data_IF_527934654081
#
_entry.id   IF_527934654081
#
_cell.length_a   1.000
_cell.length_b   1.000
_cell.length_c   1.000
_cell.angle_alpha   90.00
_cell.angle_beta   90.00
_cell.angle_gamma   90.00
#
_symmetry.space_group_name_H-M   'P 1'
#
loop_
_entity.id
_entity.type
_entity.pdbx_description
1 polymer ?
#
# COMPACT_ATOMS: atom_id res chain seq x y z
N UNK A 1 13.50 9.98 -11.51
CA UNK A 1 13.50 8.89 -10.33
C UNK A 1 14.05 7.88 -10.44
N UNK A 2 15.28 7.23 -10.16
CA UNK A 2 15.26 6.14 -10.09
C UNK A 2 14.65 5.24 -9.04
N UNK A 3 14.38 4.19 -9.21
CA UNK A 3 13.89 2.66 -8.74
C UNK A 3 13.70 1.36 -8.97
N UNK A 4 14.05 1.45 -7.48
CA UNK A 4 14.55 -0.67 -7.93
C UNK A 4 12.99 -1.41 -7.66
N UNK A 5 12.59 -2.21 -8.23
CA UNK A 5 11.42 -3.08 -8.38
C UNK A 5 11.94 -4.63 -7.57
N UNK A 6 10.64 -4.62 -7.74
CA UNK A 6 10.67 -6.21 -7.02
C UNK A 6 9.06 -7.43 -7.05
N UNK A 7 9.14 -7.99 -7.03
CA UNK A 7 7.45 -9.39 -7.34
C UNK A 7 7.91 -10.22 -5.87
N UNK A 8 6.78 -9.87 -4.85
CA UNK A 8 6.63 -11.11 -4.63
C UNK A 8 4.70 -11.66 -4.83
N UNK A 9 5.21 -13.18 -4.89
CA UNK A 9 3.89 -14.26 -5.48
C UNK A 9 4.12 -15.31 -4.52
N UNK A 10 3.28 -16.31 -4.58
CA UNK A 10 3.39 -17.57 -4.52
C UNK A 10 3.30 -18.22 -5.69
N UNK A 11 5.10 -18.84 -5.75
CA UNK A 11 5.67 -19.70 -6.37
C UNK A 11 5.80 -21.11 -6.56
N UNK A 12 6.46 -21.86 -7.58
CA UNK A 12 6.74 -22.99 -7.62
C UNK A 12 8.30 -22.64 -8.29
N UNK A 13 9.53 -22.33 -7.20
CA UNK A 13 10.80 -22.46 -7.64
C UNK A 13 11.87 -23.88 -7.30
N UNK A 14 12.37 -24.17 -7.93
CA UNK A 14 13.77 -24.92 -7.55
C UNK A 14 13.93 -24.82 -5.88
N UNK A 15 14.26 -23.20 -5.65
CA UNK A 15 14.73 -23.05 -4.13
C UNK A 15 13.65 -22.79 -3.35
N UNK A 16 12.49 -22.72 -3.64
CA UNK A 16 11.10 -22.71 -2.79
C UNK A 16 9.82 -22.60 -3.33
N UNK A 17 9.16 -22.96 -1.90
CA UNK A 17 7.66 -23.15 -2.25
C UNK A 17 7.25 -22.17 -1.32
N UNK A 18 6.03 -21.71 -2.45
CA UNK A 18 4.93 -20.75 -1.78
C UNK A 18 4.68 -19.28 -1.85
N UNK A 19 4.97 -18.39 -1.06
CA UNK A 19 4.79 -16.83 -0.85
C UNK A 19 6.20 -16.43 -0.41
N UNK A 20 6.73 -15.59 -1.95
CA UNK A 20 8.29 -14.60 -1.54
C UNK A 20 8.87 -14.04 -2.48
N UNK A 21 9.83 -13.54 -2.34
CA UNK A 21 10.20 -12.51 -4.20
C UNK A 21 10.74 -13.45 -4.55
N UNK A 22 9.81 -13.39 -5.75
CA UNK A 22 10.02 -14.34 -6.76
C UNK A 22 11.22 -13.79 -7.84
N UNK A 23 11.44 -11.98 -7.96
CA UNK A 23 11.86 -11.42 -8.89
C UNK A 23 12.47 -10.05 -7.95
N UNK A 24 13.73 -8.67 -8.15
CA UNK A 24 13.98 -8.24 -7.61
C UNK A 24 15.16 -7.44 -8.56
N UNK A 25 15.02 -6.36 -8.64
CA UNK A 25 16.56 -5.72 -9.53
C UNK A 25 17.64 -5.53 -8.49
N UNK A 26 18.90 -5.43 -8.66
CA UNK A 26 20.16 -5.50 -8.26
C UNK A 26 20.76 -4.30 -7.13
N UNK A 27 19.41 -3.51 -7.11
CA UNK A 27 19.79 -2.30 -6.10
C UNK A 27 18.63 -3.06 -4.66
N UNK A 28 17.79 -4.01 -4.60
CA UNK A 28 17.39 -4.25 -4.08
C UNK A 28 18.07 -5.05 -2.93
N UNK A 29 18.88 -4.80 -1.76
CA UNK A 29 19.69 -5.81 -1.44
C UNK A 29 18.84 -6.90 -0.63
N UNK A 30 19.99 -7.80 0.52
CA UNK A 30 19.15 -8.61 0.95
C UNK A 30 18.35 -8.60 2.33
N UNK A 31 18.96 -7.15 3.15
CA UNK A 31 18.22 -6.39 3.87
C UNK A 31 16.57 -6.17 3.93
N UNK A 32 16.46 -5.35 2.51
CA UNK A 32 15.64 -4.91 1.90
C UNK A 32 14.65 -5.81 1.65
N UNK A 33 15.02 -6.45 1.06
CA UNK A 33 13.79 -7.92 0.60
C UNK A 33 13.45 -9.22 1.74
N UNK A 34 14.43 -9.23 2.81
CA UNK A 34 13.64 -9.73 3.91
C UNK A 34 12.58 -8.73 4.66
N UNK A 35 12.98 -6.99 4.49
CA UNK A 35 11.75 -6.26 4.64
C UNK A 35 10.75 -6.27 3.97
N UNK A 36 11.25 -6.36 2.96
CA UNK A 36 9.72 -6.45 1.72
C UNK A 36 8.98 -7.67 1.76
N UNK A 37 9.72 -8.81 2.35
CA UNK A 37 8.87 -10.00 2.38
C UNK A 37 8.24 -10.03 3.54
N UNK A 38 8.48 -9.52 4.65
CA UNK A 38 7.58 -9.32 6.11
C UNK A 38 6.43 -8.45 5.60
N UNK A 39 6.61 -7.38 4.85
CA UNK A 39 5.27 -6.21 4.78
C UNK A 39 4.74 -6.57 3.42
N UNK A 40 4.97 -8.02 2.87
CA UNK A 40 4.38 -8.40 1.50
C UNK A 40 2.87 -9.16 2.32
N UNK A 41 1.86 -9.36 1.23
CA UNK A 41 0.34 -9.98 1.75
C UNK A 41 0.76 -11.82 1.26
N UNK A 42 0.00 -12.05 1.80
CA UNK A 42 0.18 -13.45 1.57
C UNK A 42 -1.50 -14.11 0.96
N UNK A 43 -1.52 -15.33 0.63
CA UNK A 43 -3.23 -15.55 0.44
C UNK A 43 -3.92 -15.07 1.45
N UNK A 44 -5.39 -14.35 0.60
CA UNK A 44 -6.28 -13.77 1.35
C UNK A 44 -6.43 -12.47 2.21
N UNK A 45 -5.35 -11.93 2.10
CA UNK A 45 -5.16 -10.28 2.37
C UNK A 45 -6.12 -9.31 1.94
N UNK A 46 -6.25 -9.60 0.82
CA UNK A 46 -7.51 -7.79 0.14
C UNK A 46 -8.42 -8.42 1.33
N UNK A 47 -9.29 -6.90 1.02
CA UNK A 47 -10.39 -6.91 2.07
C UNK A 47 -11.58 -7.35 0.92
N UNK A 48 -11.39 -7.35 0.27
CA UNK A 48 -12.45 -7.23 -1.07
C UNK A 48 -12.00 -9.00 -1.53
N UNK A 49 -13.29 -9.49 -1.68
CA UNK A 49 -13.13 -10.63 -2.40
C UNK A 49 -13.08 -10.80 -3.89
N UNK A 50 -13.78 -9.58 -4.85
CA UNK A 50 -13.40 -9.84 -6.43
C UNK A 50 -12.31 -9.67 -7.01
N UNK A 51 -11.99 -9.88 -8.27
CA UNK A 51 -10.91 -10.09 -8.51
C UNK A 51 -10.25 -8.82 -9.43
N UNK A 52 -11.03 -7.81 -8.91
CA UNK A 52 -10.53 -6.64 -9.87
C UNK A 52 -10.30 -5.68 -8.33
N UNK A 53 -10.54 -6.39 -7.18
CA UNK A 53 -10.00 -5.89 -5.87
C UNK A 53 -8.28 -6.03 -5.81
N UNK A 54 -7.48 -4.66 -5.67
CA UNK A 54 -6.38 -4.26 -5.40
C UNK A 54 -5.94 -3.41 -4.37
N UNK A 55 -4.95 -3.59 -3.50
CA UNK A 55 -4.07 -2.49 -2.88
C UNK A 55 -3.01 -1.68 -3.00
N UNK A 56 -2.98 -0.56 -2.70
CA UNK A 56 -1.62 0.29 -2.90
C UNK A 56 -1.60 0.40 -1.47
N UNK A 57 -0.12 0.28 -1.20
CA UNK A 57 0.47 0.45 0.07
C UNK A 57 1.68 1.33 -0.05
N UNK A 58 2.29 1.97 1.36
CA UNK A 58 3.33 2.82 1.38
C UNK A 58 4.09 2.20 2.52
N UNK A 59 5.16 1.78 3.17
CA UNK A 59 6.08 2.04 3.95
C UNK A 59 7.49 2.36 3.55
N UNK A 60 7.85 2.46 5.20
CA UNK A 60 9.68 2.86 4.99
C UNK A 60 10.17 1.43 5.11
N UNK A 61 11.23 1.50 4.81
CA UNK A 61 12.26 0.05 4.71
C UNK A 61 13.32 0.38 5.99
N UNK A 62 13.57 1.97 5.87
CA UNK A 62 14.54 2.38 6.61
C UNK A 62 14.42 3.50 6.87
N UNK A 63 15.59 4.64 7.31
CA UNK A 63 15.56 5.76 7.31
C UNK A 63 15.37 6.51 5.80
N UNK A 64 16.38 6.04 5.08
CA UNK A 64 16.47 6.49 3.59
C UNK A 64 15.43 6.11 2.68
N UNK A 65 15.12 4.95 2.79
CA UNK A 65 14.19 3.96 1.71
C UNK A 65 12.52 3.89 1.86
N UNK A 66 12.34 3.90 1.38
CA UNK A 66 11.05 3.73 0.90
C UNK A 66 10.39 2.44 0.42
N UNK A 67 9.52 1.94 0.20
CA UNK A 67 8.17 1.32 -0.56
C UNK A 67 7.10 1.64 -1.00
N UNK A 68 6.85 1.63 -2.19
CA UNK A 68 5.28 1.20 -2.48
C UNK A 68 4.92 0.13 -3.12
N UNK A 69 4.21 -0.46 -2.77
CA UNK A 69 3.31 -2.24 -3.28
C UNK A 69 2.01 -2.06 -4.39
N UNK A 70 2.04 -2.85 -5.21
CA UNK A 70 0.51 -2.61 -5.70
C UNK A 70 0.57 -4.68 -4.97
N UNK A 71 -0.64 -5.00 -4.25
CA UNK A 71 -1.32 -5.82 -4.25
C UNK A 71 -2.25 -6.36 -5.44
N UNK A 72 -2.35 -7.04 -6.17
CA UNK A 72 -3.91 -7.54 -6.82
C UNK A 72 -4.04 -9.13 -6.53
N UNK A 73 -5.06 -9.43 -7.21
CA UNK A 73 -5.58 -10.87 -7.35
C UNK A 73 -4.80 -11.61 -8.78
N UNK A 74 -4.07 -12.40 -9.03
CA UNK A 74 -3.52 -13.15 -10.27
C UNK A 74 -4.52 -14.01 -10.39
N UNK A 75 -3.90 -15.02 -11.53
CA UNK A 75 -4.58 -16.33 -11.23
C UNK A 75 -4.80 -17.36 -10.35
N UNK A 76 -5.31 -18.28 -10.53
CA UNK A 76 -5.30 -19.68 -9.25
C UNK A 76 -3.74 -20.33 -8.79
N UNK A 77 -4.18 -19.99 -7.31
CA UNK A 77 -2.87 -20.62 -6.99
C UNK A 77 -2.41 -22.20 -7.20
N UNK A 78 -0.85 -22.33 -7.46
CA UNK A 78 -0.16 -23.45 -7.81
C UNK A 78 -1.25 -24.42 -6.81
N UNK A 79 -1.59 -24.20 -5.16
CA UNK A 79 -1.89 -25.66 -4.37
C UNK A 79 -3.07 -25.36 -5.01
N UNK A 80 -3.65 -26.84 -4.82
CA UNK A 80 -4.76 -27.09 -5.08
C UNK A 80 -5.80 -27.28 -4.24
N UNK A 81 -5.60 -25.78 -2.92
CA UNK A 81 -6.08 -25.22 -2.08
C UNK A 81 -7.26 -23.91 -2.63
N UNK A 82 -7.57 -24.24 -4.23
CA UNK A 82 -8.25 -23.21 -4.45
C UNK A 82 -7.79 -21.89 -4.13
N UNK A 83 -8.92 -20.66 -4.85
CA UNK A 83 -7.97 -19.26 -4.47
C UNK A 83 -7.25 -18.78 -5.59
N UNK A 84 -7.64 -17.61 -5.42
CA UNK A 84 -6.62 -16.62 -6.57
C UNK A 84 -4.98 -16.38 -5.62
N UNK A 85 -4.24 -16.38 -6.19
CA UNK A 85 -2.84 -15.86 -5.92
C UNK A 85 -2.57 -14.74 -5.66
N UNK A 86 -2.16 -14.27 -4.62
CA UNK A 86 -1.70 -12.89 -4.88
C UNK A 86 -0.74 -12.65 -5.11
N UNK A 87 -0.14 -11.60 -6.24
CA UNK A 87 0.67 -10.32 -7.02
C UNK A 87 1.05 -9.28 -6.16
N UNK A 88 2.08 -9.14 -5.56
CA UNK A 88 2.51 -7.59 -5.25
C UNK A 88 3.62 -7.26 -6.01
N UNK A 89 3.34 -6.11 -6.74
CA UNK A 89 4.52 -5.07 -7.42
C UNK A 89 5.00 -4.34 -6.63
N UNK A 90 6.24 -4.25 -6.42
CA UNK A 90 7.10 -3.53 -5.95
C UNK A 90 8.03 -2.33 -6.24
N UNK A 91 8.09 -1.34 -5.97
CA UNK A 91 8.82 0.06 -5.87
C UNK A 91 9.66 0.40 -4.71
N UNK A 92 10.80 0.45 -4.85
CA UNK A 92 11.63 0.60 -4.15
C UNK A 92 12.64 2.04 -4.34
N UNK A 93 12.60 3.32 -3.54
CA UNK A 93 13.34 4.00 -4.20
C UNK A 93 13.70 4.85 -2.72
N UNK A 94 14.85 5.75 -2.76
CA UNK A 94 15.36 6.49 -1.91
C UNK A 94 13.64 7.62 -1.45
N UNK A 95 13.62 7.83 -0.05
CA UNK A 95 12.53 8.80 0.60
C UNK A 95 12.63 9.51 -0.14
N UNK A 96 13.99 10.54 -0.39
CA UNK A 96 14.05 11.82 -0.66
C UNK A 96 13.63 12.21 -2.18
N UNK A 97 13.72 10.81 -2.66
CA UNK A 97 13.28 11.61 -4.42
C UNK A 97 11.90 11.67 -4.60
N UNK A 98 10.86 11.32 -3.14
CA UNK A 98 9.91 11.62 -3.03
C UNK A 98 9.44 13.60 -3.03
N UNK A 99 10.51 13.66 -2.99
CA UNK A 99 10.50 15.24 -2.54
C UNK A 99 10.14 15.91 -4.41
N UNK A 100 9.81 15.31 -5.41
CA UNK A 100 9.77 15.68 -6.76
C UNK A 100 8.32 15.55 -7.06
N UNK A 101 7.79 14.79 -6.15
CA UNK A 101 5.75 14.28 -6.07
C UNK A 101 5.39 14.90 -4.52
N UNK A 102 6.00 16.01 -4.54
CA UNK A 102 5.34 16.54 -2.73
C UNK A 102 4.99 15.97 -1.87
N UNK A 103 5.89 14.77 -1.80
CA UNK A 103 6.02 13.70 -0.95
C UNK A 103 4.67 12.80 -1.19
N UNK A 104 4.06 12.95 -2.33
CA UNK A 104 3.14 12.19 -2.58
C UNK A 104 3.33 11.01 -2.90
N UNK A 105 3.32 9.76 -2.07
CA UNK A 105 3.49 8.18 -2.94
C UNK A 105 2.41 7.74 -3.35
N UNK A 106 1.32 8.34 -3.64
CA UNK A 106 -0.03 8.29 -4.55
C UNK A 106 -0.13 8.90 -5.57
N UNK A 107 0.79 9.84 -5.78
CA UNK A 107 1.51 10.51 -7.43
C UNK A 107 2.12 9.17 -7.94
N UNK A 108 3.48 9.23 -7.13
CA UNK A 108 4.39 7.73 -7.61
C UNK A 108 3.62 6.54 -8.76
N UNK A 109 2.50 6.60 -7.56
CA UNK A 109 1.39 4.96 -7.77
C UNK A 109 1.12 5.28 -9.06
N UNK A 110 0.05 6.21 -9.23
CA UNK A 110 -0.27 7.01 -10.44
C UNK A 110 0.48 6.56 -11.89
N UNK A 111 1.50 7.00 -11.45
CA UNK A 111 2.56 7.07 -12.54
C UNK A 111 2.94 6.04 -13.28
N UNK A 112 3.53 5.21 -11.97
CA UNK A 112 3.86 3.74 -12.44
C UNK A 112 2.65 2.91 -13.01
N UNK A 113 1.71 2.66 -12.31
CA UNK A 113 0.33 2.30 -13.04
C UNK A 113 0.18 2.76 -14.57
N UNK A 114 0.01 4.49 -14.76
CA UNK A 114 0.11 4.66 -16.29
C UNK A 114 1.17 4.09 -17.41
N UNK A 115 2.17 4.09 -16.55
CA UNK A 115 3.38 3.39 -17.35
C UNK A 115 3.41 1.24 -17.79
N UNK A 116 2.67 1.44 -16.53
CA UNK A 116 2.64 -0.33 -16.87
C UNK A 116 3.12 -1.03 -15.69
N UNK A 117 3.97 -0.34 -14.62
CA UNK A 117 4.89 -1.21 -13.85
C UNK A 117 4.77 -1.93 -12.73
N UNK A 118 3.35 -1.25 -12.41
CA UNK A 118 2.37 -1.87 -11.01
C UNK A 118 1.22 -2.70 -11.90
N UNK A 119 1.49 -2.81 -13.34
CA UNK A 119 0.21 -4.27 -13.79
C UNK A 119 0.14 -5.47 -13.18
N UNK A 120 -0.38 -6.03 -12.94
CA UNK A 120 -0.55 -7.70 -12.94
C UNK A 120 0.65 -8.61 -13.93
N UNK A 121 1.67 -9.25 -14.04
CA UNK A 121 2.20 -9.63 -15.10
C UNK A 121 1.60 -10.76 -15.61
N UNK A 122 1.75 -11.35 -16.27
CA UNK A 122 1.38 -12.47 -17.30
C UNK A 122 2.44 -13.73 -16.81
N UNK A 123 3.62 -12.94 -16.74
CA UNK A 123 4.80 -14.69 -16.23
C UNK A 123 5.40 -13.56 -15.44
N UNK A 124 6.44 -13.91 -14.29
CA UNK A 124 7.26 -13.89 -13.59
C UNK A 124 8.23 -13.78 -14.11
N UNK A 125 8.98 -12.90 -14.17
CA UNK A 125 10.19 -12.20 -14.40
C UNK A 125 11.69 -12.83 -14.05
N UNK A 126 12.79 -13.67 -14.41
CA UNK A 126 13.83 -14.14 -13.58
C UNK A 126 14.64 -13.15 -12.91
N UNK A 127 14.66 -11.43 -13.64
CA UNK A 127 15.17 -10.63 -13.19
C UNK A 127 14.41 -8.82 -13.84
N UNK A 128 14.78 -8.34 -12.95
CA UNK A 128 13.91 -7.24 -13.18
C UNK A 128 15.02 -5.81 -13.22
N UNK A 129 14.84 -4.86 -13.85
CA UNK A 129 15.51 -4.33 -14.21
C UNK A 129 15.05 -2.56 -13.33
N UNK A 130 16.31 -2.11 -13.13
CA UNK A 130 16.02 -0.73 -12.79
C UNK A 130 15.28 0.21 -13.20
N UNK A 131 14.24 0.67 -12.94
CA UNK A 131 13.18 1.95 -13.42
C UNK A 131 13.63 3.48 -13.34
N UNK A 132 13.29 4.28 -15.06
CA UNK A 132 13.71 5.60 -14.47
C UNK A 132 12.15 6.03 -14.45
N UNK A 133 11.91 6.56 -13.70
CA UNK A 133 10.83 7.09 -13.58
C UNK A 133 10.49 8.91 -13.90
N UNK A 134 9.24 9.30 -14.38
CA UNK A 134 10.00 10.66 -14.55
C UNK A 134 9.23 11.30 -13.27
N UNK A 135 10.44 13.17 -13.07
CA UNK A 135 10.19 13.43 -11.73
C UNK A 135 9.60 14.18 -12.06
N UNK A 136 8.71 14.81 -12.97
CA UNK A 136 7.54 15.98 -13.15
C UNK A 136 6.12 15.66 -12.18
N UNK A 137 6.07 17.08 -12.52
CA UNK A 137 4.39 17.43 -11.70
C UNK A 137 3.40 17.23 -12.18
N UNK A 138 3.92 16.56 -13.43
CA UNK A 138 2.44 16.03 -13.93
C UNK A 138 1.25 15.13 -13.83
N UNK A 139 2.18 14.31 -12.65
CA UNK A 139 1.22 13.28 -12.18
C UNK A 139 0.85 13.84 -10.96
N UNK A 140 0.87 15.14 -10.38
CA UNK A 140 0.03 15.92 -9.60
C UNK A 140 -1.56 16.00 -9.42
N UNK A 141 -1.25 16.80 -10.95
CA UNK A 141 -2.39 17.05 -11.44
C UNK A 141 -3.34 15.82 -11.95
N UNK A 142 -3.26 14.55 -11.13
CA UNK A 142 -3.86 13.63 -11.79
C UNK A 142 -5.41 13.17 -11.01
N UNK A 143 -4.49 13.80 -9.43
CA UNK A 143 -5.43 13.05 -7.76
C UNK A 143 -6.09 14.52 -7.53
N UNK A 144 -5.90 15.84 -8.77
CA UNK A 144 -6.43 17.25 -8.22
C UNK A 144 -8.30 17.18 -8.59
N UNK A 145 -8.57 16.14 -9.18
CA UNK A 145 -10.21 16.15 -9.64
C UNK A 145 -11.10 15.10 -8.78
N UNK A 146 -11.88 16.29 -8.06
CA UNK A 146 -13.16 15.24 -7.27
C UNK A 146 -12.93 15.29 -5.37
N UNK A 147 -13.63 16.08 -4.71
CA UNK A 147 -13.72 16.07 -3.63
C UNK A 147 -13.51 14.68 -2.52
N UNK A 148 -12.96 14.36 -1.98
CA UNK A 148 -12.74 13.21 -1.01
C UNK A 148 -14.36 12.63 -0.27
N UNK A 149 -14.11 11.33 -0.84
CA UNK A 149 -15.29 10.76 0.08
C UNK A 149 -14.63 10.42 1.77
N UNK A 150 -15.59 11.64 2.33
CA UNK A 150 -15.04 12.43 3.70
C UNK A 150 -15.23 13.25 3.97
N UNK A 151 -15.83 13.89 5.09
CA UNK A 151 -16.37 14.79 5.59
C UNK A 151 -14.69 15.88 5.95
N UNK A 152 -14.88 17.02 5.95
CA UNK A 152 -14.00 18.25 6.70
C UNK A 152 -12.95 17.40 8.02
N UNK A 153 -14.35 17.43 8.68
CA UNK A 153 -13.93 17.19 10.17
C UNK A 153 -13.15 15.17 10.13
N UNK A 154 -13.42 14.43 9.39
CA UNK A 154 -12.74 12.82 9.24
C UNK A 154 -11.86 13.18 8.68
N UNK A 155 -10.98 13.77 7.78
CA UNK A 155 -9.58 14.30 7.62
C UNK A 155 -9.01 15.31 8.47
N UNK A 156 -9.66 16.07 9.57
CA UNK A 156 -9.07 16.73 10.69
C UNK A 156 -8.70 15.74 11.64
N UNK A 157 -9.80 14.93 12.13
CA UNK A 157 -10.11 13.55 12.84
C UNK A 157 -8.53 13.29 12.96
N UNK A 158 -8.17 12.64 11.47
CA UNK A 158 -7.25 11.78 10.95
C UNK A 158 -6.22 12.22 11.28
N UNK A 159 -5.99 13.58 10.78
CA UNK A 159 -4.81 14.05 10.82
C UNK A 159 -3.90 14.39 12.34
N UNK A 160 -5.05 14.35 13.24
CA UNK A 160 -4.51 14.54 14.59
C UNK A 160 -4.17 13.44 15.65
N UNK A 161 -5.16 12.27 14.76
CA UNK A 161 -4.98 10.72 15.55
C UNK A 161 -3.85 9.97 14.82
N UNK A 162 -3.35 10.33 13.12
CA UNK A 162 -2.27 9.42 12.94
C UNK A 162 -0.39 10.21 12.97
N UNK A 163 -1.01 10.97 14.22
CA UNK A 163 0.96 11.99 14.82
C UNK A 163 0.91 10.95 16.01
N UNK A 164 -0.31 10.07 16.50
CA UNK A 164 -0.08 9.56 17.83
C UNK A 164 -0.45 8.10 17.84
N UNK A 165 -1.51 7.90 17.26
CA UNK A 165 -1.80 6.24 17.04
C UNK A 165 -1.58 5.57 15.93
N UNK A 166 -1.80 4.48 15.80
CA UNK A 166 -2.15 3.33 14.44
C UNK A 166 -3.71 4.05 14.53
N UNK A 167 -4.13 3.98 13.08
CA UNK A 167 -5.41 4.10 12.41
C UNK A 167 -6.15 3.56 12.00
N UNK A 168 -7.47 2.99 12.29
CA UNK A 168 -8.27 1.97 10.91
C UNK A 168 -9.78 2.75 10.69
N UNK A 169 -9.71 2.90 9.31
CA UNK A 169 -10.88 3.91 8.82
C UNK A 169 -11.96 2.78 8.39
N UNK A 170 -12.94 2.48 8.77
CA UNK A 170 -14.07 2.16 8.34
C UNK A 170 -15.04 2.60 7.59
N UNK A 171 -15.64 1.78 6.53
CA UNK A 171 -16.25 2.24 5.75
C UNK A 171 -16.41 3.40 4.65
N UNK A 172 -14.99 3.43 4.51
CA UNK A 172 -14.26 4.53 3.75
C UNK A 172 -14.66 4.09 1.80
N UNK A 173 -15.77 4.65 1.06
CA UNK A 173 -15.61 3.99 -0.18
C UNK A 173 -14.52 3.92 -0.77
N UNK A 174 -13.97 5.35 -0.87
CA UNK A 174 -12.60 5.52 -1.57
C UNK A 174 -11.35 5.86 -1.01
N UNK A 175 -11.17 4.51 -0.65
CA UNK A 175 -9.44 4.81 0.35
C UNK A 175 -8.59 5.72 -0.32
N UNK A 176 -8.06 5.55 -1.24
CA UNK A 176 -6.88 5.83 -1.68
C UNK A 176 -7.62 8.10 -2.17
N UNK A 177 -8.13 7.95 -1.64
CA UNK A 177 -9.07 9.49 -2.10
C UNK A 177 -8.79 9.66 -0.63
N UNK A 178 -9.04 9.22 0.44
CA UNK A 178 -9.06 9.80 1.92
C UNK A 178 -7.35 9.92 2.08
N UNK A 179 -6.88 8.94 1.36
CA UNK A 179 -5.41 9.48 1.89
C UNK A 179 -4.44 9.88 1.03
N UNK A 180 -5.31 10.27 -0.32
CA UNK A 180 -4.40 11.34 -0.97
C UNK A 180 -5.01 13.04 -0.73
N UNK A 181 -5.72 13.08 0.71
CA UNK A 181 -6.93 14.22 1.13
C UNK A 181 -5.56 14.40 2.25
N UNK A 182 -5.77 13.40 2.98
CA UNK A 182 -4.71 13.04 4.19
C UNK A 182 -3.34 13.96 3.56
N UNK A 183 -2.45 13.48 2.75
CA UNK A 183 -1.59 13.50 2.75
C UNK A 183 -1.25 15.33 1.56
N UNK A 184 -2.17 15.79 1.69
CA UNK A 184 -1.89 17.03 0.59
C UNK A 184 -2.13 18.24 2.19
N UNK A 185 -2.91 17.66 3.60
CA UNK A 185 -3.00 18.49 4.18
C UNK A 185 -1.82 18.06 5.14
N UNK A 186 -1.17 17.03 5.31
CA UNK A 186 0.10 17.00 5.96
C UNK A 186 1.22 18.01 5.66
N UNK A 187 2.18 18.18 6.52
CA UNK A 187 3.36 18.92 6.11
C UNK A 187 4.56 17.95 6.08
N UNK A 188 5.45 18.27 4.56
CA UNK A 188 6.37 17.23 4.04
C UNK A 188 6.95 16.22 4.85
N UNK A 189 7.55 16.48 5.83
CA UNK A 189 7.83 15.76 6.80
C UNK A 189 7.44 14.45 7.00
N UNK A 190 5.98 15.22 7.62
CA UNK A 190 4.77 13.83 7.66
C UNK A 190 4.31 13.13 7.09
N UNK A 191 4.49 13.70 5.43
CA UNK A 191 3.94 12.75 4.26
C UNK A 191 4.80 12.03 3.97
N UNK A 192 6.39 11.89 3.89
CA UNK A 192 7.12 11.23 3.70
C UNK A 192 7.21 9.79 4.69
N UNK A 193 6.90 10.28 5.62
CA UNK A 193 6.78 9.13 6.97
C UNK A 193 5.75 8.49 7.02
N UNK A 194 4.57 8.86 6.65
CA UNK A 194 2.95 8.29 6.66
C UNK A 194 2.63 6.84 6.05
N UNK A 195 3.08 6.00 7.01
CA UNK A 195 2.73 4.76 6.13
C UNK A 195 1.33 4.12 6.07
N UNK A 196 1.13 3.70 4.92
CA UNK A 196 -0.53 3.56 4.92
C UNK A 196 -0.88 1.80 3.98
N UNK A 197 -2.28 1.17 3.95
CA UNK A 197 -2.55 0.17 3.12
C UNK A 197 -3.85 0.55 2.80
N UNK A 198 -4.21 0.49 1.53
CA UNK A 198 -5.64 1.16 1.33
C UNK A 198 -7.08 -0.24 1.20
N UNK A 199 -6.51 -1.47 1.17
CA UNK A 199 -6.86 -2.38 0.62
C UNK A 199 -6.39 -3.73 1.35
N UNK A 200 -5.00 -3.78 2.07
CA UNK A 200 -4.84 -5.13 2.90
C UNK A 200 -5.75 -5.34 4.09
N UNK A 201 -5.86 -6.68 4.61
CA UNK A 201 -6.60 -7.19 5.93
C UNK A 201 -5.57 -6.58 6.88
N UNK A 202 -6.05 -6.35 8.56
CA UNK A 202 -5.08 -5.88 9.40
C UNK A 202 -4.08 -7.09 9.68
N UNK A 203 -3.17 -6.58 10.08
CA UNK A 203 -1.89 -7.64 10.76
C UNK A 203 -0.79 -7.05 11.63
N UNK A 204 -0.70 -7.79 12.30
CA UNK A 204 0.13 -7.05 13.48
C UNK A 204 2.08 -6.76 13.10
N UNK A 205 1.99 -7.59 11.95
CA UNK A 205 3.26 -7.77 11.59
C UNK A 205 3.56 -6.61 10.37
N UNK A 206 2.51 -5.77 9.93
CA UNK A 206 2.34 -5.00 9.07
C UNK A 206 2.11 -3.39 9.88
N UNK A 207 2.86 -2.95 10.63
CA UNK A 207 2.39 -1.50 11.23
C UNK A 207 2.05 -0.53 10.61
N UNK A 208 1.60 -0.63 9.54
CA UNK A 208 0.32 0.72 9.01
C UNK A 208 0.16 1.64 9.90
N UNK A 209 0.20 3.01 9.80
CA UNK A 209 -0.31 4.20 10.56
C UNK A 209 -1.84 4.16 9.83
N UNK A 210 -2.07 4.01 8.95
CA UNK A 210 -3.04 4.17 8.59
C UNK A 210 -3.65 2.81 7.82
N UNK A 211 -4.85 2.36 8.21
CA UNK A 211 -5.11 1.15 7.60
C UNK A 211 -6.75 1.15 7.28
N UNK A 212 -7.41 0.67 5.91
CA UNK A 212 -9.03 0.34 5.70
C UNK A 212 -9.58 -0.78 5.50
N UNK A 213 -10.63 -0.32 6.21
CA UNK A 213 -11.53 -1.68 6.11
C UNK A 213 -13.01 -1.21 5.54
N UNK A 214 -13.54 -2.12 4.98
CA UNK A 214 -14.96 -2.19 3.96
C UNK A 214 -16.10 -2.16 5.21
N UNK A 215 -15.50 -2.92 6.09
CA UNK A 215 -16.98 -3.03 7.37
C UNK A 215 -15.74 -3.79 8.61
N UNK A 216 -16.25 -3.63 10.13
CA UNK A 216 -15.65 -4.13 10.95
C UNK A 216 -16.50 -4.85 11.90
N UNK A 217 -15.98 -6.27 12.09
CA UNK A 217 -17.14 -6.76 13.29
C UNK A 217 -16.40 -6.18 14.64
N UNK A 218 -17.58 -6.76 15.76
CA UNK A 218 -16.79 -6.14 17.03
C UNK A 218 -16.22 -6.46 17.55
N UNK A 219 -15.82 -8.22 17.40
CA UNK A 219 -14.93 -8.90 17.77
C UNK A 219 -13.38 -8.47 17.38
N UNK A 220 -13.32 -8.13 16.04
CA UNK A 220 -12.67 -7.18 15.28
C UNK A 220 -12.00 -5.98 15.72
N UNK A 221 -13.12 -5.28 16.44
CA UNK A 221 -12.91 -3.68 17.02
C UNK A 221 -12.03 -4.01 18.66
N UNK A 222 -13.08 -5.10 18.92
CA UNK A 222 -11.58 -5.70 20.38
C UNK A 222 -10.64 -5.73 20.12
N UNK A 223 -10.06 -6.48 19.18
CA UNK A 223 -9.02 -7.30 18.64
C UNK A 223 -7.96 -5.81 18.83
N UNK A 224 -8.38 -5.07 17.55
CA UNK A 224 -7.84 -3.73 17.21
C UNK A 224 -7.18 -2.62 18.24
N UNK A 225 -8.35 -2.70 18.82
CA UNK A 225 -8.60 -1.82 20.43
C UNK A 225 -7.38 -2.48 21.61
N UNK A 226 -7.19 -3.57 21.82
CA UNK A 226 -6.21 -4.46 22.33
C UNK A 226 -4.62 -4.15 21.87
N UNK A 227 -4.31 -3.95 20.52
CA UNK A 227 -3.39 -3.77 20.06
C UNK A 227 -2.77 -2.56 19.65
N UNK A 228 -4.24 -1.38 19.98
CA UNK A 228 -3.73 0.09 20.38
C UNK A 228 -3.93 1.48 19.25
N UNK A 229 -5.02 0.10 18.49
CA UNK A 229 -5.32 0.94 16.70
C UNK A 229 -6.84 1.47 17.42
N UNK A 230 -6.76 2.88 16.48
CA UNK A 230 -8.04 3.27 16.90
C UNK A 230 -8.71 3.80 15.70
N UNK A 231 -10.02 3.06 15.53
CA UNK A 231 -11.32 2.78 14.86
C UNK A 231 -11.63 3.79 14.45
N UNK A 232 -12.21 4.63 13.35
CA UNK A 232 -12.57 5.74 12.70
C UNK A 232 -13.46 4.97 11.83
N UNK A 233 -15.08 5.24 12.37
CA UNK A 233 -16.14 5.12 10.81
C UNK A 233 -16.74 6.17 10.58
N UNK A 234 -16.73 6.14 8.76
CA UNK A 234 -16.67 7.16 8.60
C UNK A 234 -18.23 7.67 7.88
N UNK A 235 -19.29 6.26 8.03
CA UNK A 235 -20.49 6.44 8.40
C UNK A 235 -20.86 6.96 9.55
N UNK A 236 -20.97 6.93 10.33
CA UNK A 236 -20.76 7.45 12.00
C UNK A 236 -20.74 8.92 12.00
N UNK A 237 -20.07 9.00 11.12
CA UNK A 237 -19.57 10.90 11.39
C UNK A 237 -19.89 11.72 10.84
N UNK A 238 -21.19 11.10 10.22
CA UNK A 238 -22.08 11.76 9.15
C UNK A 238 -23.50 12.63 9.79
N UNK A 239 -23.81 11.69 11.07
CA UNK A 239 -24.82 11.23 11.85
C UNK A 239 -24.54 12.23 13.12
N UNK A 240 -23.63 13.05 12.94
CA UNK A 240 -23.62 14.34 14.64
C UNK A 240 -23.41 15.62 13.65
#
# INVERSE_FOLDING_TARGET
MLVEQALFTSALTQQARGYHLVARSSGVTDGMAKTLAMWSPTHDSLTQPHLSADSINFFQLDQDWSALTRTVRGESEYSNRGGLRLETNILVFRTSQLSTHDYNPLSVAALALALGHLRLRAQAPRLLDSLQLPSSAWATRIHEAKSADGDEDTITKLIRLTSQSRVMVVGAESPRKVVGTLLQRLPADRRAGLTFSTGLRPSLHRPFRVQFLPQLSENLREKMAAAGIICLDVERSLAM
#
